data_IF_721218002966
#
_entry.id   IF_721218002966
#
_cell.length_a   1.000
_cell.length_b   1.000
_cell.length_c   1.000
_cell.angle_alpha   90.00
_cell.angle_beta   90.00
_cell.angle_gamma   90.00
#
_symmetry.space_group_name_H-M   'P 1'
#
loop_
_entity.id
_entity.type
_entity.pdbx_description
1 polymer ?
#
# COMPACT_ATOMS: atom_id res chain seq x y z
N UNK A 1 24.94 11.28 -2.58
CA UNK A 1 25.33 12.33 -1.58
C UNK A 1 23.92 13.35 -1.33
N UNK A 2 23.05 13.12 -2.33
CA UNK A 2 21.62 13.76 -2.11
C UNK A 2 20.89 13.59 -1.21
N UNK A 3 20.89 12.30 -1.26
CA UNK A 3 20.01 11.42 0.21
C UNK A 3 19.79 11.79 1.40
N UNK A 4 21.11 12.30 2.01
CA UNK A 4 21.17 12.15 3.65
C UNK A 4 20.51 13.99 3.51
N UNK A 5 20.76 14.80 2.42
CA UNK A 5 20.08 16.29 2.37
C UNK A 5 19.20 16.01 2.16
N UNK A 6 18.48 15.10 1.36
CA UNK A 6 17.20 15.11 1.60
C UNK A 6 16.03 14.19 2.52
N UNK A 7 16.74 13.58 3.55
CA UNK A 7 16.34 12.98 4.65
C UNK A 7 16.08 13.95 5.83
N UNK A 8 17.11 14.55 6.19
CA UNK A 8 18.06 16.05 6.66
C UNK A 8 15.89 16.92 6.57
N UNK A 9 15.54 17.10 5.53
CA UNK A 9 14.64 17.83 4.66
C UNK A 9 13.16 17.39 5.29
N UNK A 10 13.55 15.48 5.02
CA UNK A 10 11.88 15.49 5.55
C UNK A 10 11.62 14.98 6.59
N UNK A 11 12.93 15.37 7.77
CA UNK A 11 12.84 15.05 9.32
C UNK A 11 12.17 16.48 9.65
N UNK A 12 12.55 17.86 9.54
CA UNK A 12 11.81 18.89 9.35
C UNK A 12 10.77 19.51 9.15
N UNK A 13 9.66 19.29 10.09
CA UNK A 13 8.14 19.51 10.10
C UNK A 13 8.15 20.57 9.65
N UNK A 14 7.48 20.96 8.64
CA UNK A 14 7.03 22.43 7.65
C UNK A 14 5.81 23.21 8.62
N UNK A 15 5.93 23.61 8.82
CA UNK A 15 4.40 24.56 9.51
C UNK A 15 3.44 24.81 8.21
N UNK A 16 4.59 25.26 7.38
CA UNK A 16 4.09 26.00 6.27
C UNK A 16 3.68 24.61 5.17
N UNK A 17 2.60 25.56 3.93
CA UNK A 17 2.14 24.25 3.36
C UNK A 17 3.10 24.01 1.65
N UNK A 18 3.88 25.52 1.48
CA UNK A 18 4.52 25.48 0.73
C UNK A 18 5.98 24.42 0.89
N UNK A 19 7.00 24.44 1.75
CA UNK A 19 7.96 23.41 2.30
C UNK A 19 7.12 22.06 2.44
N UNK A 20 5.72 21.72 2.92
CA UNK A 20 5.26 20.34 3.16
C UNK A 20 5.37 20.21 1.73
N UNK A 21 4.86 20.82 0.63
CA UNK A 21 4.79 20.11 -0.44
C UNK A 21 5.99 19.71 -1.29
N UNK A 22 7.11 20.48 -0.85
CA UNK A 22 8.46 20.34 -1.06
C UNK A 22 9.44 18.81 -0.29
N UNK A 23 8.65 18.58 0.85
CA UNK A 23 8.96 17.79 1.23
C UNK A 23 8.18 16.32 1.00
N UNK A 24 7.14 16.78 0.82
CA UNK A 24 6.35 15.18 -0.21
C UNK A 24 6.99 15.40 -1.28
N UNK A 25 7.45 15.97 -2.04
CA UNK A 25 8.01 15.82 -3.81
C UNK A 25 9.45 15.03 -3.49
N UNK A 26 10.33 15.38 -2.13
CA UNK A 26 11.59 15.00 -2.07
C UNK A 26 11.68 13.32 -1.46
N UNK A 27 10.30 13.08 -0.59
CA UNK A 27 10.17 11.94 -0.04
C UNK A 27 10.03 10.69 -1.00
N UNK A 28 9.37 11.31 -2.42
CA UNK A 28 8.54 10.38 -3.01
C UNK A 28 10.21 10.20 -4.19
N UNK A 29 10.34 10.94 -4.35
CA UNK A 29 11.76 10.66 -4.99
C UNK A 29 12.87 9.60 -4.65
N UNK A 30 13.01 9.85 -3.18
CA UNK A 30 13.85 9.11 -2.30
C UNK A 30 13.29 7.65 -2.40
N UNK A 31 11.88 7.76 -2.14
CA UNK A 31 11.27 6.50 -2.25
C UNK A 31 11.41 5.66 -3.67
N UNK A 32 11.29 6.40 -4.71
CA UNK A 32 11.53 5.51 -5.86
C UNK A 32 12.53 4.85 -6.48
N UNK A 33 14.24 6.05 -5.91
CA UNK A 33 15.19 5.68 -5.81
C UNK A 33 15.93 4.14 -4.66
N UNK A 34 15.45 3.85 -3.26
CA UNK A 34 15.65 3.25 -2.30
C UNK A 34 14.68 2.21 -3.22
N UNK A 35 13.67 1.97 -3.66
CA UNK A 35 12.56 0.72 -4.19
C UNK A 35 13.35 0.16 -4.97
N UNK A 36 14.14 0.84 -6.36
CA UNK A 36 14.71 0.87 -7.53
C UNK A 36 16.13 0.28 -7.18
N UNK A 37 16.83 0.82 -5.70
CA UNK A 37 17.85 -0.27 -5.32
C UNK A 37 17.58 -1.40 -4.21
N UNK A 38 15.93 -1.71 -4.36
CA UNK A 38 15.89 -3.06 -3.79
C UNK A 38 15.49 -2.73 -1.79
N UNK A 39 16.46 -1.18 -1.63
CA UNK A 39 16.00 -0.93 0.18
C UNK A 39 14.25 -0.48 0.10
N UNK A 40 13.87 -1.51 0.44
CA UNK A 40 12.29 -1.71 0.76
C UNK A 40 12.03 -1.18 1.74
N UNK A 41 12.43 -0.94 2.71
CA UNK A 41 12.90 -0.68 4.15
C UNK A 41 12.98 1.18 4.88
N UNK A 42 13.92 1.48 3.60
CA UNK A 42 14.39 3.07 3.36
C UNK A 42 13.09 3.27 2.42
N UNK A 43 13.11 2.67 1.49
CA UNK A 43 11.84 2.92 0.61
C UNK A 43 10.51 3.33 1.37
N UNK A 44 10.04 2.20 1.93
CA UNK A 44 8.64 2.72 2.99
C UNK A 44 8.95 3.67 3.85
N UNK A 45 9.93 3.82 4.47
CA UNK A 45 10.02 5.06 4.83
C UNK A 45 9.86 6.54 4.36
N UNK A 46 10.66 6.65 3.61
CA UNK A 46 10.38 7.81 2.24
C UNK A 46 8.96 8.34 1.85
N UNK A 47 8.36 7.20 1.63
CA UNK A 47 7.01 6.97 1.24
C UNK A 47 6.60 7.74 2.09
N UNK A 48 6.18 7.03 3.63
CA UNK A 48 5.93 6.93 4.69
C UNK A 48 5.10 8.85 5.44
N UNK A 49 6.71 9.15 5.07
CA UNK A 49 7.34 10.82 5.09
C UNK A 49 6.57 11.62 4.15
N UNK A 50 6.44 11.07 3.08
CA UNK A 50 5.84 11.96 1.68
C UNK A 50 4.23 11.94 1.79
N UNK A 51 3.84 10.75 2.33
CA UNK A 51 2.46 10.86 2.71
C UNK A 51 2.07 11.52 3.77
N UNK A 52 2.97 11.83 5.04
CA UNK A 52 2.24 13.10 5.83
C UNK A 52 2.60 14.07 5.96
N UNK A 53 3.51 14.56 4.91
CA UNK A 53 3.48 15.95 4.74
C UNK A 53 2.65 16.05 3.67
N UNK A 54 1.67 15.41 2.91
CA UNK A 54 0.78 15.92 1.38
C UNK A 54 -0.29 15.32 2.23
N UNK A 55 -0.62 15.06 3.72
CA UNK A 55 -1.93 14.50 4.51
C UNK A 55 -2.08 16.41 5.04
N UNK A 56 -0.67 16.55 5.39
CA UNK A 56 -0.27 17.87 6.05
C UNK A 56 -0.83 19.10 5.50
N UNK A 57 -0.46 18.85 4.28
CA UNK A 57 -0.36 19.97 3.30
C UNK A 57 -2.43 20.37 2.93
N UNK A 58 -2.94 18.68 2.94
CA UNK A 58 -4.29 18.77 2.69
C UNK A 58 -5.11 19.58 3.67
N UNK A 59 -4.86 19.15 4.67
CA UNK A 59 -5.71 18.97 5.70
C UNK A 59 -5.38 21.12 5.72
N UNK A 60 -4.88 21.64 5.48
CA UNK A 60 -4.59 23.11 5.53
C UNK A 60 -5.39 23.70 4.17
N UNK A 61 -5.37 22.84 3.25
CA UNK A 61 -6.34 23.02 1.84
C UNK A 61 -7.72 22.62 1.68
N UNK A 62 -8.33 22.72 2.18
CA UNK A 62 -9.76 21.94 2.42
C UNK A 62 -10.26 22.04 0.98
N UNK A 63 -10.97 20.95 0.43
CA UNK A 63 -10.86 20.67 -0.91
C UNK A 63 -10.42 20.92 -2.13
N UNK A 64 -8.85 20.64 -1.97
CA UNK A 64 -8.07 20.68 -2.95
C UNK A 64 -7.79 18.88 -3.46
N UNK A 65 -8.78 18.84 -4.68
CA UNK A 65 -8.89 17.68 -4.74
C UNK A 65 -6.76 17.48 -5.48
N UNK A 66 -6.01 18.57 -5.69
CA UNK A 66 -4.74 17.61 -6.14
C UNK A 66 -3.64 17.03 -4.87
N UNK A 67 -4.07 17.69 -3.63
CA UNK A 67 -3.79 17.11 -2.72
C UNK A 67 -4.50 15.97 -2.13
N UNK A 68 -5.90 15.74 -2.41
CA UNK A 68 -6.22 13.93 -2.02
C UNK A 68 -5.67 13.70 -3.33
N UNK A 69 -5.16 13.55 -4.03
CA UNK A 69 -4.42 12.71 -5.69
C UNK A 69 -3.05 12.70 -5.03
N UNK A 70 -2.70 13.37 -4.14
CA UNK A 70 -1.40 13.44 -3.78
C UNK A 70 -0.75 12.45 -2.72
N UNK A 71 -1.98 12.42 -1.64
CA UNK A 71 -1.88 11.19 -0.83
C UNK A 71 -2.25 9.99 -1.10
N UNK A 72 -3.76 10.20 -2.45
CA UNK A 72 -3.98 8.68 -2.70
C UNK A 72 -2.29 7.91 -3.72
N UNK A 73 -1.54 8.65 -4.09
CA UNK A 73 -0.44 8.20 -4.62
C UNK A 73 0.38 8.19 -4.03
N UNK A 74 0.80 8.49 -2.96
CA UNK A 74 1.72 8.07 -1.73
C UNK A 74 1.45 6.89 -1.25
N UNK A 75 0.14 6.82 -0.47
CA UNK A 75 -0.33 5.21 -0.79
C UNK A 75 0.01 4.47 -1.80
N UNK A 76 -0.63 4.27 -2.75
CA UNK A 76 -0.31 4.00 -3.83
C UNK A 76 1.07 2.72 -3.34
N UNK A 77 1.89 3.75 -3.82
CA UNK A 77 3.46 3.79 -3.65
C UNK A 77 3.62 2.63 -2.15
N UNK A 78 3.17 3.08 -0.63
CA UNK A 78 3.35 2.35 0.02
C UNK A 78 2.71 0.87 -0.21
N UNK A 79 1.69 0.64 -1.27
CA UNK A 79 1.51 -0.47 -1.14
C UNK A 79 2.36 -1.26 -2.08
N UNK A 80 3.13 -0.61 -2.96
CA UNK A 80 3.71 -1.41 -3.96
C UNK A 80 5.23 -2.05 -3.17
N UNK A 81 5.39 -1.13 -2.14
CA UNK A 81 6.64 -1.73 -1.00
C UNK A 81 5.72 -2.95 -0.46
N UNK A 82 4.83 -2.77 0.23
CA UNK A 82 4.20 -3.90 0.94
C UNK A 82 3.81 -4.96 -0.05
N UNK A 83 3.52 -5.18 -0.93
CA UNK A 83 3.45 -6.34 -1.92
C UNK A 83 4.65 -6.83 -2.16
N UNK A 84 6.30 -5.57 -2.42
CA UNK A 84 7.71 -5.70 -2.84
C UNK A 84 8.08 -7.13 -1.43
N UNK A 85 7.44 -6.75 0.30
CA UNK A 85 7.70 -6.86 0.97
C UNK A 85 6.85 -8.42 1.84
N UNK A 86 5.82 -8.65 0.86
CA UNK A 86 5.07 -9.28 0.67
C UNK A 86 5.93 -11.03 0.09
N UNK A 87 6.50 -10.62 -0.84
CA UNK A 87 6.72 -11.63 -1.86
C UNK A 87 8.44 -11.64 -1.54
N UNK A 88 8.96 -11.15 -0.63
CA UNK A 88 10.08 -11.88 -0.22
C UNK A 88 9.70 -12.37 1.09
N UNK A 89 8.60 -12.41 1.43
CA UNK A 89 8.32 -13.33 2.88
C UNK A 89 8.05 -12.51 3.95
N UNK A 90 8.57 -11.57 4.13
CA UNK A 90 8.46 -9.88 4.94
C UNK A 90 6.90 -9.67 5.20
N UNK A 91 6.12 -10.52 5.61
CA UNK A 91 4.77 -10.34 6.15
C UNK A 91 4.43 -9.56 6.83
N UNK A 92 5.17 -10.11 8.03
CA UNK A 92 4.72 -8.97 9.32
C UNK A 92 5.03 -7.42 9.06
N UNK A 93 6.04 -7.49 8.02
CA UNK A 93 6.67 -6.07 7.53
C UNK A 93 5.57 -5.25 6.40
N UNK A 94 5.00 -5.92 5.78
CA UNK A 94 3.89 -5.73 4.99
C UNK A 94 2.62 -5.59 5.70
N UNK A 95 1.95 -6.47 6.62
CA UNK A 95 1.32 -5.92 7.54
C UNK A 95 1.38 -4.50 8.09
N UNK A 96 2.07 -4.27 8.47
CA UNK A 96 2.89 -3.10 9.25
C UNK A 96 2.57 -1.41 7.93
N UNK A 97 3.26 -1.58 6.82
CA UNK A 97 3.20 -0.86 5.83
C UNK A 97 1.66 -0.93 5.85
N UNK A 98 0.93 -1.61 5.20
CA UNK A 98 -0.71 -1.50 4.99
C UNK A 98 -1.47 -0.98 6.10
N UNK A 99 -1.28 -1.43 7.48
CA UNK A 99 -1.78 -0.80 8.70
C UNK A 99 -1.45 0.68 8.24
N UNK A 100 -0.05 1.05 8.67
CA UNK A 100 0.04 2.59 8.44
C UNK A 100 -0.89 3.55 7.20
N UNK A 101 -1.37 2.73 5.93
CA UNK A 101 -1.56 3.46 4.89
C UNK A 101 -2.83 3.10 4.31
N UNK A 102 -3.50 2.45 4.56
CA UNK A 102 -5.15 2.35 4.72
C UNK A 102 -5.88 3.31 5.39
N UNK A 103 -5.75 3.86 7.13
CA UNK A 103 -6.31 4.99 7.42
C UNK A 103 -6.51 6.38 6.79
N UNK A 104 -5.68 6.56 5.72
CA UNK A 104 -5.59 7.29 5.47
C UNK A 104 -5.80 7.56 3.90
N UNK A 105 -6.77 6.50 2.97
CA UNK A 105 -6.92 6.31 1.64
C UNK A 105 -7.80 5.04 1.87
N UNK A 106 -9.07 4.80 3.06
CA UNK A 106 -9.43 3.65 3.06
C UNK A 106 -10.55 3.33 1.97
N UNK A 107 -10.40 3.86 0.67
CA UNK A 107 -10.89 3.63 -0.73
C UNK A 107 -10.22 3.12 -1.24
N UNK A 108 -8.80 3.03 -0.90
CA UNK A 108 -8.21 1.86 -2.22
C UNK A 108 -8.08 0.48 -1.31
N UNK A 109 -9.42 -0.05 -1.73
CA UNK A 109 -9.55 -1.40 -1.42
C UNK A 109 -8.39 -2.30 -1.97
N UNK A 110 -7.63 -2.02 -3.04
CA UNK A 110 -6.57 -3.04 -3.26
C UNK A 110 -5.29 -3.54 -2.18
N UNK A 111 -5.27 -2.50 -1.26
CA UNK A 111 -4.32 -3.08 -0.28
C UNK A 111 -4.62 -3.85 0.86
N UNK A 112 -5.35 -4.30 0.56
CA UNK A 112 -6.55 -4.90 1.74
C UNK A 112 -6.05 -6.54 0.89
N UNK A 113 -5.89 -6.46 -1.07
CA UNK A 113 -5.38 -7.90 -1.11
C UNK A 113 -3.95 -8.07 -0.66
N UNK A 114 -2.94 -7.04 -0.20
CA UNK A 114 -1.98 -7.50 0.52
C UNK A 114 -2.11 -7.50 1.26
N UNK A 115 -2.83 -6.91 1.77
CA UNK A 115 -3.12 -7.56 3.79
C UNK A 115 -3.20 -8.68 3.75
N UNK A 116 -4.76 -9.73 3.48
CA UNK A 116 -5.08 -10.85 2.83
C UNK A 116 -4.05 -11.98 3.05
N UNK A 117 -3.55 -11.58 1.62
CA UNK A 117 -2.18 -12.39 1.52
C UNK A 117 -0.97 -12.48 2.82
N UNK A 118 -0.92 -11.24 3.13
CA UNK A 118 0.45 -11.35 4.19
C UNK A 118 -0.28 -12.23 5.44
N UNK A 119 -1.91 -12.01 5.56
CA UNK A 119 -2.50 -12.66 6.72
C UNK A 119 -2.35 -13.73 6.55
N UNK A 120 -2.86 -14.21 5.20
CA UNK A 120 -2.87 -15.94 5.12
C UNK A 120 -1.42 -16.48 5.02
N UNK A 121 -0.77 -16.02 4.78
CA UNK A 121 1.13 -16.70 4.39
C UNK A 121 1.56 -17.22 6.78
N UNK A 122 0.94 -16.14 7.04
CA UNK A 122 1.26 -15.82 8.98
C UNK A 122 -0.20 -16.74 9.28
N UNK A 123 -0.56 -17.70 8.25
CA UNK A 123 -1.66 -18.68 9.56
C UNK A 123 -2.78 -17.99 9.67
N UNK A 124 -2.67 -16.98 9.58
CA UNK A 124 -4.32 -16.22 10.06
C UNK A 124 -5.12 -16.31 9.27
N UNK A 125 -5.49 -17.05 8.57
CA UNK A 125 -6.65 -17.31 7.42
C UNK A 125 -7.99 -16.44 7.65
N UNK A 126 -8.69 -17.07 8.73
CA UNK A 126 -9.90 -16.35 8.77
C UNK A 126 -9.79 -14.56 9.26
N UNK A 127 -9.02 -14.37 9.66
CA UNK A 127 -9.25 -12.91 9.25
C UNK A 127 -8.54 -12.33 7.59
N UNK A 128 -8.14 -13.00 7.11
CA UNK A 128 -7.78 -13.11 5.60
C UNK A 128 -9.01 -13.33 4.84
N UNK A 129 -9.78 -14.08 5.15
CA UNK A 129 -11.15 -13.97 4.43
C UNK A 129 -11.96 -12.68 5.01
N UNK A 130 -11.99 -12.76 6.33
CA UNK A 130 -13.01 -11.51 6.61
C UNK A 130 -12.05 -9.92 5.96
N UNK A 131 -11.07 -10.16 5.58
CA UNK A 131 -10.61 -8.84 5.13
C UNK A 131 -10.96 -9.02 3.44
N UNK A 132 -11.07 -10.33 2.88
CA UNK A 132 -11.35 -10.09 1.34
C UNK A 132 -12.79 -9.62 1.43
N UNK A 133 -13.62 -10.66 1.88
CA UNK A 133 -15.20 -10.61 2.55
C UNK A 133 -15.73 -8.41 2.69
N UNK A 134 -14.97 -8.17 3.05
CA UNK A 134 -15.36 -6.43 3.21
C UNK A 134 -15.15 -5.91 2.09
N UNK A 135 -15.08 -6.60 1.16
CA UNK A 135 -15.35 -5.60 -0.14
C UNK A 135 -15.83 -6.56 -1.29
N UNK A 136 -16.86 -7.48 -0.90
CA UNK A 136 -17.89 -8.37 -1.98
C UNK A 136 -18.79 -7.38 -2.41
N UNK A 137 -18.88 -7.44 -3.58
CA UNK A 137 -19.40 -6.78 -4.53
C UNK A 137 -19.19 -5.42 -5.13
N UNK A 138 -17.97 -5.07 -4.34
CA UNK A 138 -17.12 -3.79 -5.03
C UNK A 138 -16.58 -3.83 -6.21
N UNK A 139 -16.09 -2.77 -6.79
CA UNK A 139 -14.98 -2.43 -7.84
C UNK A 139 -13.55 -2.11 -7.00
N UNK A 140 -12.50 -1.93 -7.55
CA UNK A 140 -11.64 -1.81 -7.18
C UNK A 140 -11.56 -0.11 -7.68
N UNK A 141 -10.34 0.68 -6.67
CA UNK A 141 -10.42 2.07 -8.06
C UNK A 141 -9.81 1.64 -9.20
N UNK A 142 -9.15 0.86 -9.54
CA UNK A 142 -9.68 0.62 -11.26
C UNK A 142 -10.27 0.59 -12.11
N UNK A 143 -11.30 -0.07 -11.40
CA UNK A 143 -12.37 -0.31 -11.83
C UNK A 143 -12.94 -1.88 -12.21
N UNK A 144 -11.46 -2.65 -11.70
CA UNK A 144 -12.41 -4.08 -11.76
C UNK A 144 -12.76 -4.99 -10.68
N UNK A 145 -13.92 -5.77 -11.12
CA UNK A 145 -14.90 -6.36 -9.83
C UNK A 145 -13.80 -6.94 -8.95
N UNK A 146 -13.91 -7.06 -7.32
CA UNK A 146 -13.53 -7.49 -6.12
C UNK A 146 -13.27 -8.92 -6.34
N UNK A 147 -13.78 -9.29 -7.01
CA UNK A 147 -13.76 -10.97 -7.07
C UNK A 147 -12.72 -11.69 -8.16
N UNK A 148 -12.93 -10.77 -9.43
CA UNK A 148 -12.11 -10.99 -9.93
C UNK A 148 -10.03 -10.31 -9.97
N UNK A 149 -10.36 -9.49 -9.13
CA UNK A 149 -9.20 -9.14 -8.32
C UNK A 149 -8.66 -10.02 -7.51
N UNK A 150 -9.55 -10.61 -6.39
CA UNK A 150 -9.37 -11.98 -5.89
C UNK A 150 -8.33 -12.89 -6.28
N UNK A 151 -9.59 -13.49 -7.31
CA UNK A 151 -8.67 -14.33 -7.99
C UNK A 151 -7.67 -14.34 -8.81
N UNK A 152 -7.45 -13.15 -8.96
CA UNK A 152 -6.22 -12.69 -9.88
C UNK A 152 -4.75 -12.19 -9.32
N UNK A 153 -5.31 -12.09 -7.83
CA UNK A 153 -3.93 -11.78 -6.81
C UNK A 153 -3.60 -13.22 -6.57
N UNK A 154 -4.83 -14.35 -6.22
CA UNK A 154 -4.22 -15.63 -5.89
C UNK A 154 -3.69 -16.08 -7.04
N UNK A 155 -4.10 -16.20 -8.52
CA UNK A 155 -3.35 -16.61 -9.24
C UNK A 155 -1.66 -16.11 -9.74
N UNK A 156 -1.64 -14.73 -9.11
CA UNK A 156 0.25 -14.22 -9.31
C UNK A 156 0.97 -14.12 -8.29
N UNK A 157 0.17 -15.04 -6.93
CA UNK A 157 0.91 -15.44 -5.78
C UNK A 157 1.55 -17.03 -6.12
N UNK A 158 0.32 -17.70 -7.12
CA UNK A 158 1.03 -18.88 -7.42
C UNK A 158 1.95 -19.29 -8.35
N UNK A 159 1.79 -18.47 -9.43
CA UNK A 159 3.06 -17.89 -10.60
C UNK A 159 4.30 -17.62 -10.18
N UNK A 160 4.23 -17.17 -8.92
CA UNK A 160 5.82 -16.58 -8.20
C UNK A 160 5.96 -17.84 -7.41
N UNK A 161 5.21 -19.04 -7.58
CA UNK A 161 5.70 -20.27 -6.71
C UNK A 161 5.44 -19.97 -5.10
N UNK A 162 4.66 -18.97 -4.49
CA UNK A 162 3.98 -19.15 -3.55
C UNK A 162 2.68 -19.76 -3.39
N UNK A 163 2.56 -20.73 -2.99
CA UNK A 163 1.44 -21.46 -2.58
C UNK A 163 1.06 -21.71 -1.45
N UNK A 164 0.11 -21.46 -0.71
CA UNK A 164 -1.04 -21.75 0.27
C UNK A 164 -2.12 -23.04 0.14
N UNK A 165 -2.42 -23.63 1.33
CA UNK A 165 -3.45 -24.45 0.97
C UNK A 165 -4.75 -23.98 1.21
N UNK A 166 -4.86 -22.86 1.68
CA UNK A 166 -5.88 -21.88 1.69
C UNK A 166 -6.65 -21.19 0.48
N UNK A 167 -5.42 -21.44 -0.24
CA UNK A 167 -5.84 -20.37 -1.34
C UNK A 167 -6.76 -21.02 -2.46
N UNK A 168 -7.15 -22.73 -2.10
CA UNK A 168 -8.47 -23.34 -3.15
C UNK A 168 -9.91 -23.01 -2.39
N UNK A 169 -9.60 -22.34 -1.11
CA UNK A 169 -11.03 -22.06 -0.36
C UNK A 169 -11.13 -20.33 -0.49
N UNK A 170 -9.92 -19.55 -0.98
CA UNK A 170 -10.23 -18.21 -1.26
C UNK A 170 -11.03 -18.36 -2.75
N UNK A 171 -9.99 -19.24 -3.65
CA UNK A 171 -10.74 -19.13 -5.32
C UNK A 171 -12.07 -20.26 -5.00
N UNK A 172 -12.53 -20.98 -4.12
CA UNK A 172 -13.79 -21.41 -4.12
C UNK A 172 -14.97 -20.31 -3.88
N UNK A 173 -14.59 -19.91 -2.98
CA UNK A 173 -15.41 -18.43 -2.10
C UNK A 173 -15.62 -17.31 -2.50
N UNK A 174 -14.66 -17.07 -3.66
CA UNK A 174 -14.78 -15.46 -4.94
C UNK A 174 -15.21 -16.22 -6.04
N UNK A 175 -14.87 -17.29 -6.35
CA UNK A 175 -16.17 -17.90 -8.10
C UNK A 175 -17.24 -17.58 -8.01
N UNK A 176 -17.31 -17.16 -9.69
CA UNK A 176 -18.75 -16.49 -9.48
C UNK A 176 -19.74 -17.86 -9.92
N UNK A 177 -20.96 -17.36 -8.94
CA UNK A 177 -21.81 -18.35 -8.77
C UNK A 177 -22.05 -19.16 -10.28
N UNK A 178 -21.97 -20.41 -10.38
CA UNK A 178 -21.95 -21.07 -11.41
C UNK A 178 -23.73 -21.14 -11.82
#
# INVERSE_FOLDING_TARGET
>A
EAAPIAEGLLRARPEDAGPARLAGMIGRALGETRLANGDRDGALVAFLAARDADVAAAARASGDAEASGRVKGDVDRIGVVANALLLAGAYDAALAAIDRATPVAPEQNWLDLVRAAALMFRDRTPEALAVLDRHRGETTGAGTPWESEVLASVARLKAKGMIHPFMAEIEAAFAPAR
#
